data_IF_767744816436
#
_entry.id   IF_767744816436
#
_cell.length_a   1.000
_cell.length_b   1.000
_cell.length_c   1.000
_cell.angle_alpha   90.00
_cell.angle_beta   90.00
_cell.angle_gamma   90.00
#
_symmetry.space_group_name_H-M   'P 1'
#
loop_
_entity.id
_entity.type
_entity.pdbx_description
1 polymer ?
#
# COMPACT_ATOMS: atom_id res chain seq x y z
N UNK A 1 -57.27 26.75 -36.38
CA UNK A 1 -55.63 26.03 -36.25
C UNK A 1 -55.80 25.46 -34.42
N UNK A 2 -55.92 24.13 -34.77
CA UNK A 2 -55.63 23.13 -33.04
C UNK A 2 -54.79 23.17 -32.68
N UNK A 3 -54.66 23.32 -31.50
CA UNK A 3 -53.70 22.87 -30.52
C UNK A 3 -53.77 21.42 -30.07
N UNK A 4 -53.12 20.68 -30.05
CA UNK A 4 -52.66 19.32 -29.39
C UNK A 4 -51.73 19.27 -28.40
N UNK A 5 -51.65 19.21 -27.58
CA UNK A 5 -50.21 18.21 -26.59
C UNK A 5 -50.80 17.17 -26.53
N UNK A 6 -49.11 16.58 -26.40
CA UNK A 6 -48.91 15.01 -26.17
C UNK A 6 -48.58 14.88 -24.95
N UNK A 7 -49.33 13.90 -24.00
CA UNK A 7 -48.23 13.86 -22.74
C UNK A 7 -47.10 12.64 -22.55
N UNK A 8 -46.28 12.84 -21.66
CA UNK A 8 -44.80 11.82 -21.33
C UNK A 8 -45.92 10.48 -20.91
N UNK A 9 -44.65 9.67 -21.41
CA UNK A 9 -45.01 8.08 -21.08
C UNK A 9 -43.56 7.96 -20.18
N UNK A 10 -43.67 7.73 -18.73
CA UNK A 10 -42.77 7.77 -17.59
C UNK A 10 -42.45 6.33 -17.19
N UNK A 11 -40.84 6.18 -17.54
CA UNK A 11 -40.28 4.49 -17.74
C UNK A 11 -40.56 3.89 -16.02
N UNK A 12 -41.25 4.07 -15.09
CA UNK A 12 -41.25 4.00 -14.13
C UNK A 12 -42.36 2.11 -13.92
N UNK A 13 -43.26 2.19 -14.53
CA UNK A 13 -44.40 1.08 -14.43
C UNK A 13 -44.06 -0.38 -14.92
N UNK A 14 -42.80 -0.02 -15.78
CA UNK A 14 -42.10 -1.62 -15.77
C UNK A 14 -41.54 -2.17 -15.28
N UNK A 15 -40.98 -1.81 -14.04
CA UNK A 15 -40.22 -2.49 -12.76
C UNK A 15 -40.95 -3.33 -11.60
N UNK A 16 -41.79 -1.96 -11.30
CA UNK A 16 -43.21 -2.46 -10.01
C UNK A 16 -43.58 -4.02 -10.70
N UNK A 17 -44.20 -3.89 -11.84
CA UNK A 17 -44.80 -5.43 -12.50
C UNK A 17 -44.19 -7.19 -11.94
N UNK A 18 -42.30 -6.56 -11.95
CA UNK A 18 -41.70 -7.36 -12.00
C UNK A 18 -41.29 -7.87 -10.51
N UNK A 19 -41.34 -7.35 -9.71
CA UNK A 19 -40.84 -6.92 -8.56
C UNK A 19 -42.08 -8.07 -7.81
N UNK A 20 -43.41 -7.77 -7.86
CA UNK A 20 -44.42 -8.28 -7.09
C UNK A 20 -44.93 -9.86 -7.55
N UNK A 21 -43.97 -10.37 -8.11
CA UNK A 21 -44.15 -11.90 -8.69
C UNK A 21 -42.97 -12.41 -7.81
N UNK A 22 -42.16 -12.09 -6.94
CA UNK A 22 -41.06 -12.27 -6.33
C UNK A 22 -41.22 -12.66 -4.92
N UNK A 23 -42.49 -12.09 -4.33
CA UNK A 23 -42.95 -12.01 -3.07
C UNK A 23 -44.64 -13.04 -2.56
N UNK A 24 -43.83 -14.16 -2.75
CA UNK A 24 -45.34 -14.70 -2.03
C UNK A 24 -45.95 -14.53 -1.22
N UNK A 25 -47.85 -13.76 -1.82
CA UNK A 25 -48.57 -13.01 -0.74
C UNK A 25 -49.77 -13.95 -0.95
N UNK A 26 -50.16 -14.75 0.26
CA UNK A 26 -51.15 -15.27 0.55
C UNK A 26 -52.39 -14.12 0.72
N UNK A 27 -53.33 -14.09 0.40
CA UNK A 27 -54.78 -13.62 -0.29
C UNK A 27 -55.82 -14.28 -0.86
N UNK A 28 -56.69 -14.94 0.03
CA UNK A 28 -58.01 -15.32 0.01
C UNK A 28 -58.75 -14.33 -1.08
N UNK A 29 -59.47 -14.70 -2.13
CA UNK A 29 -61.13 -14.33 -2.71
C UNK A 29 -61.38 -15.11 -3.60
N UNK A 30 -62.48 -15.96 -3.28
CA UNK A 30 -63.02 -16.53 -4.81
C UNK A 30 -63.76 -15.77 -6.19
N UNK A 31 -63.65 -16.63 -6.99
CA UNK A 31 -64.33 -16.72 -8.35
C UNK A 31 -63.72 -15.70 -9.37
N UNK A 32 -63.21 -16.36 -10.16
CA UNK A 32 -62.93 -15.96 -11.75
C UNK A 32 -62.92 -17.23 -12.39
N UNK A 33 -63.70 -17.31 -13.38
CA UNK A 33 -62.97 -18.64 -14.29
C UNK A 33 -62.30 -18.16 -15.83
N UNK A 34 -61.63 -19.94 -15.87
CA UNK A 34 -60.07 -19.29 -16.58
C UNK A 34 -60.22 -19.61 -18.10
N UNK A 35 -59.40 -17.96 -18.86
CA UNK A 35 -58.98 -18.14 -19.72
C UNK A 35 -58.19 -18.73 -20.13
N UNK A 36 -57.79 -19.53 -21.50
CA UNK A 36 -56.72 -20.45 -21.71
C UNK A 36 -54.83 -19.30 -21.39
N UNK A 37 -53.87 -20.28 -20.63
CA UNK A 37 -53.17 -19.73 -20.89
C UNK A 37 -52.24 -19.28 -21.90
N UNK A 38 -51.84 -17.87 -22.20
CA UNK A 38 -50.88 -17.64 -23.28
C UNK A 38 -49.12 -18.15 -23.30
N UNK A 39 -48.60 -18.71 -23.63
CA UNK A 39 -47.57 -19.46 -23.73
C UNK A 39 -46.76 -18.56 -22.94
N UNK A 40 -46.30 -18.37 -22.00
CA UNK A 40 -44.99 -18.08 -21.40
C UNK A 40 -43.63 -18.71 -21.89
N UNK A 41 -43.21 -19.00 -22.76
CA UNK A 41 -42.27 -19.67 -23.92
C UNK A 41 -41.32 -18.48 -24.31
N UNK A 42 -41.28 -17.52 -24.30
CA UNK A 42 -40.45 -16.76 -24.96
C UNK A 42 -39.52 -15.88 -24.11
N UNK A 43 -40.59 -15.63 -22.96
CA UNK A 43 -39.01 -15.22 -21.42
C UNK A 43 -38.23 -15.67 -20.82
N UNK A 44 -38.54 -17.40 -20.70
CA UNK A 44 -37.45 -17.91 -20.32
C UNK A 44 -36.17 -18.81 -21.20
N UNK A 45 -36.67 -18.82 -22.71
CA UNK A 45 -35.88 -19.20 -23.73
C UNK A 45 -34.73 -17.74 -23.61
N UNK A 46 -35.37 -16.51 -23.91
CA UNK A 46 -34.59 -15.13 -23.68
C UNK A 46 -33.20 -15.04 -22.25
N UNK A 47 -34.18 -15.95 -21.52
CA UNK A 47 -33.34 -15.47 -19.88
C UNK A 47 -32.29 -16.83 -20.15
N UNK A 48 -32.14 -17.58 -20.79
CA UNK A 48 -31.25 -19.00 -21.02
C UNK A 48 -30.42 -18.09 -21.64
N UNK A 49 -31.01 -17.81 -23.40
CA UNK A 49 -29.71 -17.15 -24.26
C UNK A 49 -28.79 -16.15 -23.44
N UNK A 50 -29.38 -15.36 -22.50
CA UNK A 50 -28.73 -13.96 -22.08
C UNK A 50 -27.93 -14.42 -21.05
N UNK A 51 -28.33 -15.66 -20.44
CA UNK A 51 -27.25 -16.56 -19.29
C UNK A 51 -26.23 -16.81 -19.68
N UNK A 52 -26.48 -17.70 -20.98
CA UNK A 52 -25.48 -18.59 -21.38
C UNK A 52 -24.18 -17.37 -22.83
N UNK A 53 -24.87 -16.60 -22.58
CA UNK A 53 -24.43 -15.08 -23.82
C UNK A 53 -23.02 -14.29 -22.37
N UNK A 54 -23.76 -14.30 -21.16
CA UNK A 54 -22.91 -14.04 -20.07
C UNK A 54 -22.07 -15.24 -19.81
N UNK A 55 -22.09 -15.89 -19.74
CA UNK A 55 -21.03 -16.90 -19.32
C UNK A 55 -20.00 -17.40 -20.19
N UNK A 56 -20.32 -17.33 -21.38
CA UNK A 56 -19.57 -17.21 -22.76
C UNK A 56 -18.54 -15.47 -23.14
N UNK A 57 -18.94 -14.63 -22.43
CA UNK A 57 -18.49 -13.58 -22.60
C UNK A 57 -17.75 -13.28 -21.15
N UNK A 58 -18.36 -14.12 -20.03
CA UNK A 58 -16.57 -14.23 -19.08
C UNK A 58 -15.58 -15.16 -19.34
N UNK A 59 -15.88 -16.22 -19.98
CA UNK A 59 -14.87 -16.94 -20.30
C UNK A 59 -13.97 -16.53 -21.64
N UNK A 60 -14.70 -15.65 -22.48
CA UNK A 60 -13.58 -15.23 -23.72
C UNK A 60 -13.17 -14.03 -22.99
N UNK A 61 -13.65 -13.00 -21.72
CA UNK A 61 -12.71 -12.08 -21.09
C UNK A 61 -11.90 -12.53 -20.42
N UNK A 62 -12.31 -13.75 -19.26
CA UNK A 62 -11.23 -14.29 -18.25
C UNK A 62 -9.67 -14.89 -19.26
N UNK A 63 -10.69 -15.26 -20.13
CA UNK A 63 -9.33 -15.75 -21.86
C UNK A 63 -8.59 -14.90 -22.18
N UNK A 64 -9.17 -14.20 -22.73
CA UNK A 64 -8.52 -12.58 -22.84
C UNK A 64 -7.61 -12.22 -22.51
N UNK A 65 -7.97 -11.85 -20.94
CA UNK A 65 -7.10 -11.30 -19.86
C UNK A 65 -5.92 -12.38 -19.42
N UNK A 66 -5.85 -13.54 -19.42
CA UNK A 66 -5.21 -14.67 -19.49
C UNK A 66 -3.90 -14.50 -19.89
N UNK A 67 -4.61 -14.41 -21.42
CA UNK A 67 -3.56 -14.34 -22.52
C UNK A 67 -2.89 -12.86 -22.70
N UNK A 68 -3.64 -11.44 -22.58
CA UNK A 68 -2.95 -10.62 -22.40
C UNK A 68 -2.21 -10.35 -21.28
N UNK A 69 -2.20 -10.99 -20.13
CA UNK A 69 -1.20 -11.16 -18.65
C UNK A 69 0.31 -11.22 -19.36
N UNK A 70 0.99 -10.43 -18.85
CA UNK A 70 2.64 -10.25 -19.45
C UNK A 70 3.40 -11.67 -18.79
N UNK A 71 2.94 -12.19 -17.82
CA UNK A 71 3.28 -13.36 -17.36
C UNK A 71 3.32 -14.66 -17.78
N UNK A 72 2.77 -14.76 -19.32
CA UNK A 72 2.95 -16.31 -20.16
C UNK A 72 3.83 -16.05 -21.60
N UNK A 73 4.95 -16.37 -21.05
CA UNK A 73 5.79 -16.89 -21.95
C UNK A 73 5.91 -17.49 -23.44
N UNK A 74 4.50 -17.21 -23.82
CA UNK A 74 4.44 -17.55 -25.03
C UNK A 74 4.33 -16.52 -26.21
N UNK A 75 4.59 -14.85 -25.84
CA UNK A 75 5.17 -14.29 -27.04
C UNK A 75 6.09 -14.13 -27.76
N UNK A 76 7.15 -15.19 -27.04
CA UNK A 76 8.24 -15.40 -27.68
C UNK A 76 8.65 -15.89 -29.08
N UNK A 77 7.56 -17.23 -29.00
CA UNK A 77 7.42 -17.88 -29.91
C UNK A 77 6.99 -17.30 -31.55
N UNK A 78 6.35 -16.77 -31.41
CA UNK A 78 5.13 -15.83 -32.64
C UNK A 78 6.03 -14.66 -32.97
N UNK A 79 5.96 -14.01 -31.99
CA UNK A 79 7.27 -12.56 -32.43
C UNK A 79 8.52 -13.39 -33.76
N UNK A 80 8.81 -14.22 -33.30
CA UNK A 80 10.36 -14.64 -34.24
C UNK A 80 9.30 -15.14 -35.60
N UNK A 81 8.44 -15.57 -35.86
CA UNK A 81 7.64 -15.87 -37.20
C UNK A 81 7.39 -14.60 -38.17
N UNK A 82 6.86 -13.77 -37.19
CA UNK A 82 6.57 -12.44 -37.93
C UNK A 82 7.70 -11.42 -38.93
N UNK A 83 8.76 -12.09 -38.33
CA UNK A 83 10.03 -10.55 -38.72
C UNK A 83 10.47 -11.29 -39.72
N UNK A 84 10.10 -12.81 -40.61
CA UNK A 84 10.46 -12.73 -42.11
C UNK A 84 9.62 -12.00 -43.24
N UNK A 85 8.60 -11.86 -43.13
CA UNK A 85 7.55 -11.20 -44.06
C UNK A 85 7.10 -9.69 -44.11
N UNK A 86 7.88 -8.66 -43.41
CA UNK A 86 7.90 -7.45 -43.57
C UNK A 86 8.83 -6.78 -43.56
N UNK A 87 9.57 -7.12 -45.63
CA UNK A 87 10.58 -6.47 -46.13
C UNK A 87 9.73 -5.15 -46.93
N UNK A 88 9.73 -3.73 -46.65
CA UNK A 88 9.16 -2.68 -47.14
C UNK A 88 10.50 -1.07 -46.82
N UNK A 89 10.76 -1.17 -47.78
CA UNK A 89 11.74 0.01 -47.96
C UNK A 89 10.99 1.96 -47.35
N UNK A 90 11.73 2.08 -46.77
CA UNK A 90 10.68 3.49 -45.79
C UNK A 90 11.47 4.73 -47.20
N UNK A 91 10.99 4.85 -47.94
CA UNK A 91 10.88 6.59 -48.29
C UNK A 91 10.62 7.60 -47.99
N UNK A 92 11.13 8.70 -46.99
CA UNK A 92 11.56 9.91 -46.93
C UNK A 92 9.62 10.76 -46.71
N UNK A 93 9.70 10.97 -45.45
CA UNK A 93 8.94 12.46 -44.97
C UNK A 93 10.11 13.03 -43.61
N UNK A 94 10.65 13.83 -43.94
CA UNK A 94 11.06 15.21 -42.85
C UNK A 94 10.48 15.61 -42.49
N UNK A 95 10.44 16.07 -41.06
CA UNK A 95 9.95 17.32 -40.25
C UNK A 95 10.77 17.17 -39.11
N UNK A 96 11.41 17.91 -38.11
CA UNK A 96 11.53 17.74 -36.38
C UNK A 96 11.59 17.01 -35.99
N UNK A 97 12.82 16.21 -35.66
CA UNK A 97 13.64 16.11 -34.18
C UNK A 97 14.92 17.09 -33.91
N UNK A 98 15.44 17.97 -33.34
CA UNK A 98 16.36 18.56 -33.26
C UNK A 98 17.45 17.73 -32.61
N UNK A 99 18.45 18.20 -32.80
CA UNK A 99 19.36 17.16 -32.40
C UNK A 99 20.05 16.99 -30.71
N UNK A 100 20.15 15.91 -30.28
CA UNK A 100 20.90 16.22 -29.08
C UNK A 100 21.69 14.76 -29.40
N UNK A 101 23.00 15.29 -29.46
CA UNK A 101 24.19 14.54 -29.92
C UNK A 101 24.25 13.21 -29.03
N UNK A 102 24.36 12.19 -28.63
CA UNK A 102 24.36 10.98 -28.19
C UNK A 102 25.68 10.98 -28.45
N UNK A 103 26.71 11.62 -27.59
CA UNK A 103 28.18 11.08 -27.52
C UNK A 103 28.30 10.04 -26.80
N UNK A 104 28.55 8.28 -27.20
CA UNK A 104 28.95 6.97 -26.83
C UNK A 104 30.06 7.28 -26.54
N UNK A 105 29.62 7.91 -24.53
CA UNK A 105 30.27 7.24 -23.37
C UNK A 105 30.52 5.83 -23.20
N UNK A 106 31.45 5.84 -23.09
CA UNK A 106 31.62 3.73 -22.69
C UNK A 106 30.59 3.66 -21.28
N UNK A 107 29.73 2.70 -21.01
CA UNK A 107 29.37 2.45 -20.40
C UNK A 107 30.62 1.80 -19.31
N UNK A 108 31.41 2.25 -18.51
CA UNK A 108 31.84 1.89 -17.46
C UNK A 108 31.31 1.84 -15.75
N UNK A 109 31.15 0.60 -15.58
CA UNK A 109 29.97 0.03 -14.32
C UNK A 109 30.97 1.54 -13.14
N UNK A 110 29.90 2.36 -12.94
CA UNK A 110 29.92 3.63 -12.24
C UNK A 110 30.36 2.85 -10.87
N UNK A 111 31.35 2.86 -10.22
CA UNK A 111 31.59 2.11 -8.63
C UNK A 111 30.58 2.94 -7.74
N UNK A 112 29.43 2.31 -7.34
CA UNK A 112 28.67 2.96 -6.72
C UNK A 112 28.83 4.08 -5.79
N UNK A 113 29.97 3.95 -5.04
CA UNK A 113 31.27 5.00 -4.43
C UNK A 113 30.98 6.63 -4.98
N UNK A 114 30.55 6.54 -6.13
CA UNK A 114 31.23 7.81 -6.79
C UNK A 114 29.81 8.71 -7.21
N UNK A 115 28.69 7.60 -6.96
CA UNK A 115 27.14 8.50 -6.96
C UNK A 115 26.85 8.50 -5.93
N UNK A 116 26.91 8.01 -4.73
CA UNK A 116 26.72 7.77 -3.32
C UNK A 116 27.28 9.01 -2.58
N UNK A 117 26.14 10.04 -2.33
CA UNK A 117 26.21 11.39 -1.63
C UNK A 117 26.14 10.81 -0.11
N UNK A 118 27.25 11.50 0.53
CA UNK A 118 27.20 11.24 2.22
C UNK A 118 26.50 12.07 2.86
N UNK A 119 25.17 12.25 3.91
CA UNK A 119 24.42 13.05 4.37
C UNK A 119 25.60 12.52 5.53
N UNK A 120 26.17 13.77 6.07
CA UNK A 120 26.27 14.10 7.87
C UNK A 120 25.00 14.69 8.59
N UNK A 121 24.14 14.00 8.70
CA UNK A 121 22.79 14.75 9.62
C UNK A 121 24.02 14.77 11.02
N UNK A 122 23.90 15.95 11.56
CA UNK A 122 24.26 16.63 12.12
C UNK A 122 22.81 16.92 13.42
N UNK A 123 22.65 15.73 13.89
CA UNK A 123 21.66 15.66 14.77
C UNK A 123 22.32 15.82 16.34
N UNK A 124 22.26 16.34 16.80
CA UNK A 124 22.31 16.61 18.51
C UNK A 124 20.75 16.04 18.48
N UNK A 125 20.74 14.86 19.12
CA UNK A 125 19.19 15.03 20.15
C UNK A 125 19.39 15.38 21.24
N UNK A 126 18.87 16.55 21.06
CA UNK A 126 18.42 17.31 22.44
C UNK A 126 17.33 16.71 23.33
N UNK A 127 18.29 16.57 24.62
CA UNK A 127 17.81 16.36 25.79
C UNK A 127 16.71 17.28 26.17
N UNK A 128 15.84 17.50 26.71
CA UNK A 128 14.79 18.04 27.63
C UNK A 128 15.66 18.05 29.13
N UNK A 129 15.97 19.75 29.56
CA UNK A 129 16.31 19.46 30.99
C UNK A 129 15.50 19.55 31.60
N UNK A 130 14.02 20.27 31.01
CA UNK A 130 12.84 20.08 31.97
C UNK A 130 12.46 19.18 32.74
N UNK A 131 12.61 19.27 34.19
CA UNK A 131 12.46 17.92 35.14
C UNK A 131 11.05 17.34 35.50
N UNK A 132 10.25 18.55 35.12
CA UNK A 132 8.66 18.29 35.19
C UNK A 132 8.29 17.46 33.81
N UNK A 133 8.67 17.81 32.93
CA UNK A 133 8.39 17.24 31.92
C UNK A 133 8.87 15.94 31.24
N UNK A 134 10.06 15.61 31.38
CA UNK A 134 10.98 14.19 31.54
C UNK A 134 10.18 13.38 32.43
N UNK A 135 9.65 13.90 33.56
CA UNK A 135 8.99 12.84 34.69
C UNK A 135 7.44 12.88 34.28
N UNK A 136 6.78 13.81 33.75
CA UNK A 136 5.14 13.44 33.15
C UNK A 136 5.43 12.68 31.77
N UNK A 137 6.32 12.81 30.81
CA UNK A 137 6.34 11.79 29.65
C UNK A 137 6.53 10.03 30.14
N UNK A 138 7.90 10.18 31.11
CA UNK A 138 8.32 8.49 31.77
C UNK A 138 7.49 8.03 32.44
N UNK A 139 6.25 8.88 33.44
CA UNK A 139 5.39 8.44 34.23
C UNK A 139 3.79 7.85 33.01
N UNK A 140 3.42 9.32 32.38
CA UNK A 140 2.85 8.44 31.26
C UNK A 140 2.78 7.10 30.17
N UNK A 141 4.48 7.29 29.74
CA UNK A 141 5.45 5.90 29.45
C UNK A 141 4.72 4.31 30.29
N UNK A 142 4.91 4.71 31.27
CA UNK A 142 4.87 3.53 32.26
C UNK A 142 3.92 3.16 32.76
N UNK A 143 2.63 4.04 32.59
CA UNK A 143 1.70 3.65 33.01
C UNK A 143 0.61 2.96 31.57
N UNK A 144 0.81 3.51 30.28
CA UNK A 144 0.78 2.90 29.43
C UNK A 144 1.48 1.57 29.40
N UNK A 145 2.71 0.81 29.68
CA UNK A 145 3.27 -0.16 29.56
C UNK A 145 2.45 -1.39 30.84
N UNK A 146 2.39 -0.74 31.99
CA UNK A 146 1.43 -1.16 33.15
C UNK A 146 0.00 -1.42 32.75
N UNK A 147 -0.65 -0.75 31.78
CA UNK A 147 -1.83 -0.94 30.89
C UNK A 147 -1.72 -2.28 30.16
N UNK A 148 -0.71 -1.94 28.64
CA UNK A 148 -0.68 -2.76 28.23
C UNK A 148 -0.16 -4.17 28.39
N UNK A 149 0.40 -4.39 29.59
CA UNK A 149 0.89 -5.74 29.76
C UNK A 149 -0.03 -6.54 30.64
N UNK A 150 -1.10 -5.88 30.81
CA UNK A 150 -2.37 -6.54 31.60
C UNK A 150 -3.58 -6.39 30.24
N UNK A 151 -3.72 -6.60 29.29
CA UNK A 151 -4.54 -6.17 28.46
C UNK A 151 -4.09 -6.84 26.96
N UNK A 152 -2.84 -6.70 26.26
CA UNK A 152 -2.36 -6.79 25.19
C UNK A 152 -1.21 -7.52 25.55
N UNK A 153 -0.33 -7.49 25.83
CA UNK A 153 0.87 -8.20 26.29
C UNK A 153 2.17 -6.87 26.12
N UNK A 154 3.56 -7.30 26.38
CA UNK A 154 4.58 -5.89 26.61
C UNK A 154 5.30 -6.62 26.01
N UNK A 155 5.71 -7.84 25.28
CA UNK A 155 6.55 -8.70 24.71
C UNK A 155 8.10 -8.11 24.38
N UNK A 156 9.28 -8.73 25.02
CA UNK A 156 10.84 -8.24 24.89
C UNK A 156 10.77 -8.87 23.47
N UNK A 157 11.78 -8.46 22.52
CA UNK A 157 12.45 -9.04 21.33
C UNK A 157 12.89 -10.48 21.21
N UNK A 158 13.43 -10.99 22.59
CA UNK A 158 13.56 -12.16 22.51
C UNK A 158 12.25 -13.24 22.87
N UNK A 159 11.28 -12.74 23.96
CA UNK A 159 10.16 -13.61 23.78
C UNK A 159 9.43 -13.37 22.68
N UNK A 160 9.35 -12.22 21.94
CA UNK A 160 8.77 -12.21 20.53
C UNK A 160 9.50 -13.22 19.40
N UNK A 161 10.48 -13.40 19.23
CA UNK A 161 11.65 -14.29 18.41
C UNK A 161 11.37 -15.79 18.93
N UNK A 162 10.88 -16.20 20.04
CA UNK A 162 10.37 -17.07 20.69
C UNK A 162 9.55 -17.67 20.55
N UNK A 163 8.01 -16.88 20.02
CA UNK A 163 7.27 -17.21 18.96
C UNK A 163 6.77 -18.32 18.07
N UNK A 164 5.82 -18.83 18.12
CA UNK A 164 5.48 -19.33 16.77
C UNK A 164 5.32 -19.11 15.63
N UNK A 165 6.08 -18.58 14.56
CA UNK A 165 5.75 -18.18 13.51
C UNK A 165 5.56 -19.41 12.38
N UNK A 166 4.64 -18.54 11.51
CA UNK A 166 4.39 -19.74 10.30
C UNK A 166 5.57 -18.96 9.07
N UNK A 167 6.50 -18.07 9.59
CA UNK A 167 7.82 -17.98 8.72
C UNK A 167 9.02 -18.09 9.33
N UNK A 168 9.60 -18.75 8.36
CA UNK A 168 11.14 -19.48 8.63
C UNK A 168 11.81 -19.30 7.54
N UNK A 169 13.20 -18.62 7.72
CA UNK A 169 13.91 -17.90 6.75
C UNK A 169 14.91 -19.18 6.11
N UNK A 170 15.06 -20.36 7.36
CA UNK A 170 15.70 -21.06 7.17
C UNK A 170 15.16 -22.34 5.89
N UNK A 171 13.77 -22.13 5.95
CA UNK A 171 13.07 -23.06 4.78
C UNK A 171 12.68 -21.97 4.05
N UNK A 172 13.15 -22.81 2.54
CA UNK A 172 12.74 -21.71 1.09
C UNK A 172 11.37 -21.71 1.03
N UNK A 173 10.53 -22.65 1.43
CA UNK A 173 9.15 -22.71 1.42
C UNK A 173 8.06 -22.07 1.98
N UNK A 174 8.81 -21.61 3.24
CA UNK A 174 8.27 -20.41 4.25
C UNK A 174 9.04 -19.11 4.43
N UNK A 175 9.73 -18.84 3.13
CA UNK A 175 10.32 -18.01 3.39
C UNK A 175 9.88 -16.57 2.98
N UNK A 176 9.84 -15.54 4.01
CA UNK A 176 8.35 -14.75 3.30
C UNK A 176 9.18 -13.82 2.61
N UNK A 177 8.06 -13.52 1.47
CA UNK A 177 8.99 -12.47 0.03
C UNK A 177 8.53 -10.63 1.03
N UNK A 178 9.26 -10.12 0.98
CA UNK A 178 9.44 -8.81 0.99
C UNK A 178 9.30 -7.69 0.25
N UNK A 179 8.57 -7.02 -0.32
CA UNK A 179 8.39 -5.52 -0.91
C UNK A 179 8.98 -4.57 -0.32
N UNK A 180 10.16 -3.93 -0.19
CA UNK A 180 10.51 -2.63 -0.02
C UNK A 180 10.04 -1.32 -0.41
N UNK A 181 9.66 -0.32 -0.02
CA UNK A 181 9.34 0.39 -0.54
C UNK A 181 10.05 1.90 0.30
N UNK A 182 10.39 2.68 -0.90
CA UNK A 182 11.42 3.86 -0.42
C UNK A 182 11.07 5.00 -1.14
N UNK A 183 10.07 5.66 -0.64
CA UNK A 183 9.78 7.27 -0.80
C UNK A 183 10.35 8.23 -0.50
N UNK A 184 11.19 8.73 -1.44
CA UNK A 184 12.26 9.52 -1.30
C UNK A 184 12.04 10.90 -2.42
N UNK A 185 11.98 12.19 -1.73
CA UNK A 185 11.99 13.03 -1.99
C UNK A 185 13.01 14.19 -2.29
N UNK A 186 14.03 14.80 -1.17
CA UNK A 186 15.33 15.13 -1.25
C UNK A 186 15.96 14.96 -0.51
N UNK A 187 16.26 13.79 0.25
CA UNK A 187 17.32 12.69 1.02
C UNK A 187 18.29 12.48 0.23
N UNK A 188 19.40 12.47 0.84
CA UNK A 188 20.57 11.82 0.21
C UNK A 188 21.29 10.99 1.13
N UNK A 189 20.04 10.18 1.44
CA UNK A 189 20.25 8.67 2.42
C UNK A 189 20.25 7.61 1.62
N UNK A 190 19.39 7.50 0.08
CA UNK A 190 19.36 6.50 -0.70
C UNK A 190 20.48 5.57 -0.55
N UNK A 191 21.47 5.61 -1.43
CA UNK A 191 22.68 4.29 -1.08
C UNK A 191 22.89 3.95 0.22
N UNK A 192 22.77 4.50 1.26
CA UNK A 192 22.70 3.63 2.89
C UNK A 192 21.70 2.85 3.18
N UNK A 193 20.46 3.45 2.67
CA UNK A 193 19.19 2.41 2.63
C UNK A 193 19.66 1.81 2.11
N UNK A 194 19.92 1.35 0.67
CA UNK A 194 19.87 0.52 -0.36
C UNK A 194 20.92 -0.40 -0.04
N UNK A 195 21.98 -0.27 0.60
CA UNK A 195 23.50 -0.94 1.06
C UNK A 195 23.06 -1.71 2.64
N UNK A 196 22.54 -1.01 3.43
CA UNK A 196 21.70 -1.57 4.46
C UNK A 196 20.72 -2.90 3.77
N UNK A 197 20.25 -2.42 3.10
CA UNK A 197 18.61 -3.57 2.94
C UNK A 197 19.52 -4.79 1.90
N UNK A 198 20.52 -4.55 1.01
CA UNK A 198 21.69 -5.48 0.33
C UNK A 198 21.84 -6.09 1.63
N UNK A 199 22.33 -6.10 2.46
CA UNK A 199 23.13 -6.84 3.80
C UNK A 199 22.32 -7.08 5.05
N UNK A 200 20.78 -7.31 4.74
CA UNK A 200 19.65 -7.88 5.66
C UNK A 200 19.57 -9.09 5.95
N UNK A 201 20.07 -9.96 6.96
CA UNK A 201 19.47 -11.42 7.70
C UNK A 201 18.68 -12.39 6.74
N UNK A 202 17.28 -11.43 6.79
CA UNK A 202 16.35 -11.82 5.11
C UNK A 202 16.52 -10.89 4.10
N UNK A 203 16.62 -11.81 2.87
CA UNK A 203 16.17 -11.06 1.98
C UNK A 203 15.91 -10.26 1.02
N UNK A 204 15.77 -9.25 1.16
CA UNK A 204 14.15 -8.49 0.27
C UNK A 204 14.08 -8.85 -0.86
N UNK A 205 12.71 -9.46 -1.45
CA UNK A 205 12.54 -10.43 -2.86
C UNK A 205 12.23 -8.61 -3.87
N UNK A 206 11.77 -7.47 -3.08
CA UNK A 206 11.77 -6.32 -4.50
C UNK A 206 12.47 -4.83 -3.60
N UNK A 207 12.97 -3.96 -4.29
CA UNK A 207 13.43 -2.56 -3.92
C UNK A 207 12.54 -1.57 -4.82
N UNK A 208 11.42 -1.20 -4.48
CA UNK A 208 10.53 0.28 -5.08
C UNK A 208 11.70 1.29 -4.82
N UNK A 209 11.90 2.40 -5.47
CA UNK A 209 12.61 3.67 -4.93
C UNK A 209 11.50 4.13 -5.67
N UNK A 210 11.09 5.37 -4.83
CA UNK A 210 10.00 6.01 -5.22
C UNK A 210 10.18 7.86 -5.24
N UNK A 211 10.08 8.23 -6.57
CA UNK A 211 10.57 9.77 -6.61
C UNK A 211 9.00 10.53 -7.43
N UNK A 212 8.33 10.93 -6.85
CA UNK A 212 7.76 12.04 -7.10
C UNK A 212 7.33 13.24 -6.91
N UNK A 213 7.64 13.82 -8.13
CA UNK A 213 7.87 15.28 -7.89
C UNK A 213 9.22 15.95 -7.37
N UNK A 214 10.19 14.89 -7.09
CA UNK A 214 11.23 15.05 -6.77
C UNK A 214 12.02 16.19 -7.72
N UNK A 215 12.64 17.04 -6.91
CA UNK A 215 13.95 17.77 -7.84
C UNK A 215 14.94 16.77 -7.99
N UNK A 216 15.02 15.98 -6.90
CA UNK A 216 16.04 15.53 -7.44
C UNK A 216 16.42 13.68 -8.31
N UNK A 217 15.15 13.63 -8.67
CA UNK A 217 14.59 12.62 -9.58
C UNK A 217 15.80 12.12 -10.33
N UNK A 218 16.69 12.29 -11.02
CA UNK A 218 17.77 12.14 -11.86
C UNK A 218 19.11 11.69 -11.60
N UNK A 219 19.15 12.29 -10.20
CA UNK A 219 20.14 11.99 -9.31
C UNK A 219 20.05 10.52 -8.60
N UNK A 220 18.68 10.71 -8.22
CA UNK A 220 18.06 9.70 -7.52
C UNK A 220 17.95 8.33 -8.21
N UNK A 221 17.56 8.18 -9.85
CA UNK A 221 17.60 7.54 -10.92
C UNK A 221 19.42 7.02 -10.80
N UNK A 222 20.34 7.59 -11.45
CA UNK A 222 21.45 7.12 -11.61
C UNK A 222 22.34 6.33 -9.90
N UNK A 223 21.77 6.86 -8.79
CA UNK A 223 22.14 6.05 -7.89
C UNK A 223 21.48 4.66 -7.93
N UNK A 224 20.45 4.37 -7.87
CA UNK A 224 19.30 3.14 -8.53
C UNK A 224 19.96 2.28 -9.37
N UNK A 225 20.59 3.05 -10.47
CA UNK A 225 21.21 1.95 -11.75
C UNK A 225 22.41 1.64 -11.78
N UNK A 226 23.43 2.62 -10.72
CA UNK A 226 25.10 2.44 -10.62
C UNK A 226 24.81 0.85 -9.82
N UNK A 227 23.34 0.43 -8.96
CA UNK A 227 23.59 -0.98 -8.28
C UNK A 227 23.21 -2.21 -9.02
N UNK A 228 23.06 -1.77 -9.76
CA UNK A 228 22.66 -2.73 -11.13
C UNK A 228 22.08 -4.68 -10.52
N UNK A 229 21.38 -3.97 -9.72
CA UNK A 229 20.64 -5.31 -9.04
C UNK A 229 19.04 -5.50 -9.52
N UNK A 230 18.85 -6.23 -10.67
CA UNK A 230 17.18 -6.46 -11.36
C UNK A 230 16.27 -6.68 -10.23
N UNK A 231 16.19 -6.33 -8.61
CA UNK A 231 15.46 -6.18 -7.75
C UNK A 231 15.21 -5.44 -7.75
N UNK A 232 16.06 -4.28 -7.80
CA UNK A 232 15.84 -2.79 -7.59
C UNK A 232 15.51 -2.02 -8.55
N UNK A 233 13.78 -1.43 -8.45
CA UNK A 233 13.67 -0.38 -9.37
C UNK A 233 13.36 1.14 -8.70
N UNK A 234 13.16 1.45 -9.84
CA UNK A 234 13.02 3.25 -10.20
C UNK A 234 11.50 3.38 -10.50
N UNK A 235 10.72 4.38 -9.97
CA UNK A 235 9.50 4.66 -10.12
C UNK A 235 9.48 5.85 -9.84
N UNK A 236 9.02 6.66 -11.05
CA UNK A 236 9.17 8.22 -10.75
C UNK A 236 8.03 8.82 -11.96
N UNK A 237 7.62 9.81 -11.15
CA UNK A 237 6.30 11.06 -11.90
C UNK A 237 6.27 12.03 -11.55
N UNK A 238 6.38 13.01 -12.45
CA UNK A 238 5.88 14.42 -12.42
C UNK A 238 5.52 15.17 -11.57
N UNK A 239 4.01 14.39 -11.17
CA UNK A 239 3.38 14.55 -10.28
C UNK A 239 3.41 14.41 -9.02
N UNK A 240 3.26 14.91 -8.10
CA UNK A 240 3.78 14.70 -6.91
C UNK A 240 2.36 14.24 -5.86
N UNK A 241 2.38 12.68 -5.83
CA UNK A 241 1.51 11.86 -4.67
C UNK A 241 1.42 11.88 -3.83
N UNK A 242 2.39 13.06 -3.44
CA UNK A 242 2.30 13.20 -1.68
C UNK A 242 2.80 11.56 -1.05
N UNK A 243 2.26 12.04 0.30
CA UNK A 243 2.43 10.75 1.43
C UNK A 243 1.58 9.45 0.72
N UNK A 244 0.33 9.50 -0.19
CA UNK A 244 -0.29 8.44 -0.15
C UNK A 244 0.16 7.39 -1.05
N UNK A 245 1.15 8.36 -2.16
CA UNK A 245 1.52 7.46 -3.30
C UNK A 245 2.53 6.11 -3.33
N UNK A 246 3.22 5.88 -1.95
CA UNK A 246 3.91 5.41 -1.71
C UNK A 246 3.24 4.08 -1.13
N UNK A 247 2.18 3.90 -0.69
CA UNK A 247 0.75 3.17 -0.47
C UNK A 247 -0.07 2.47 -1.48
N UNK A 248 -0.20 3.26 -2.65
CA UNK A 248 -0.76 3.22 -3.73
C UNK A 248 0.11 2.31 -4.75
N UNK A 249 1.08 2.40 -4.71
CA UNK A 249 2.30 1.70 -5.60
C UNK A 249 2.46 0.29 -4.75
N UNK A 250 2.34 0.21 -3.38
CA UNK A 250 2.45 -1.02 -2.59
C UNK A 250 0.97 -1.81 -2.65
N UNK A 251 0.20 -1.42 -3.57
CA UNK A 251 -0.85 -2.82 -3.86
C UNK A 251 -0.36 -2.94 -4.88
N UNK A 252 0.58 -2.95 -6.01
CA UNK A 252 0.76 -3.75 -7.32
C UNK A 252 2.05 -4.85 -6.83
N UNK A 253 2.30 -4.80 -5.31
CA UNK A 253 3.26 -6.21 -4.86
C UNK A 253 2.64 -7.49 -5.06
N UNK A 254 3.34 -8.65 -5.60
CA UNK A 254 2.92 -9.94 -5.55
C UNK A 254 4.06 -10.41 -4.37
N UNK A 255 4.14 -9.88 -3.46
CA UNK A 255 5.09 -10.23 -2.17
C UNK A 255 4.15 -10.48 -0.99
N UNK A 256 4.16 -11.15 0.15
CA UNK A 256 3.65 -11.45 1.07
C UNK A 256 3.41 -10.47 2.23
N UNK A 257 4.61 -9.50 2.04
CA UNK A 257 4.88 -8.27 3.06
C UNK A 257 5.43 -6.90 2.59
N UNK A 258 4.70 -6.34 2.92
CA UNK A 258 5.29 -5.04 2.65
C UNK A 258 6.14 -3.82 3.65
N UNK A 259 7.13 -3.40 3.31
CA UNK A 259 7.77 -2.21 3.86
C UNK A 259 7.84 -0.65 3.50
N UNK A 260 7.27 -0.16 4.08
CA UNK A 260 7.34 1.18 3.65
C UNK A 260 8.03 2.07 4.37
N UNK A 261 9.04 2.65 3.70
CA UNK A 261 10.17 3.60 4.51
C UNK A 261 10.25 5.30 4.17
N UNK A 262 10.48 6.05 4.58
CA UNK A 262 9.99 7.38 4.29
C UNK A 262 12.27 7.40 3.98
N UNK A 263 12.28 8.62 3.67
CA UNK A 263 13.91 8.92 3.11
C UNK A 263 14.93 9.33 4.02
N UNK A 264 14.64 9.43 5.67
CA UNK A 264 15.50 9.42 6.55
C UNK A 264 15.10 8.44 7.67
N UNK A 265 15.33 7.20 6.92
CA UNK A 265 14.78 5.82 7.94
C UNK A 265 15.81 4.76 7.21
N UNK A 266 16.94 4.59 8.27
CA UNK A 266 17.79 3.36 7.72
C UNK A 266 17.64 1.99 8.81
N UNK A 267 17.20 1.22 7.73
CA UNK A 267 16.95 -0.23 8.83
C UNK A 267 18.18 -0.91 9.08
N UNK A 268 18.31 -0.87 10.50
CA UNK A 268 18.86 -1.95 11.14
C UNK A 268 18.96 -3.50 10.21
N UNK A 269 20.13 -4.33 10.91
CA UNK A 269 20.55 -5.49 10.00
C UNK A 269 19.75 -6.39 9.66
N UNK A 270 19.35 -6.46 10.90
CA UNK A 270 17.59 -7.91 11.36
C UNK A 270 16.57 -6.88 11.03
N UNK A 271 16.15 -6.23 10.64
CA UNK A 271 14.66 -5.38 10.70
C UNK A 271 13.68 -6.16 9.86
N UNK A 272 13.81 -6.76 8.57
CA UNK A 272 13.63 -7.60 8.02
C UNK A 272 12.79 -8.86 8.42
N UNK A 273 13.90 -9.79 8.98
CA UNK A 273 14.00 -10.67 9.99
C UNK A 273 12.98 -10.45 10.81
N UNK A 274 13.16 -9.58 12.28
CA UNK A 274 12.38 -9.38 12.93
C UNK A 274 11.13 -9.37 12.93
N UNK A 275 10.90 -8.15 12.02
CA UNK A 275 9.38 -7.68 11.63
C UNK A 275 8.46 -8.94 10.55
N UNK A 276 9.23 -9.38 9.91
CA UNK A 276 8.56 -11.07 9.57
C UNK A 276 8.03 -11.99 10.24
N UNK A 277 8.78 -12.27 11.33
CA UNK A 277 9.21 -13.24 12.19
C UNK A 277 7.78 -12.80 12.75
N UNK A 278 7.93 -11.36 13.51
CA UNK A 278 6.73 -11.40 14.60
C UNK A 278 5.47 -11.01 13.33
N UNK A 279 5.24 -10.56 12.32
CA UNK A 279 4.03 -10.85 11.34
C UNK A 279 3.82 -11.96 11.26
N UNK A 280 4.59 -13.05 11.70
CA UNK A 280 4.01 -14.13 11.43
C UNK A 280 3.91 -14.87 12.27
N UNK A 281 3.43 -14.41 13.43
CA UNK A 281 2.81 -15.26 14.90
C UNK A 281 1.73 -15.27 14.55
N UNK A 282 0.68 -15.67 15.33
CA UNK A 282 -0.44 -15.73 15.41
C UNK A 282 -1.28 -14.35 15.93
N UNK A 283 -0.27 -13.80 17.17
CA UNK A 283 -0.93 -12.68 18.01
C UNK A 283 -0.71 -11.59 16.84
N UNK A 284 0.14 -11.41 16.07
CA UNK A 284 0.50 -9.83 15.83
C UNK A 284 0.52 -10.19 14.07
N UNK A 285 -0.47 -11.19 13.86
CA UNK A 285 -0.42 -11.38 11.78
C UNK A 285 -1.33 -10.36 11.16
N UNK A 286 -2.12 -9.61 11.90
CA UNK A 286 -3.13 -8.33 11.52
C UNK A 286 -2.52 -7.19 12.05
N UNK A 287 -1.14 -7.40 12.45
CA UNK A 287 -0.61 -5.91 13.01
C UNK A 287 -0.24 -5.44 11.73
N UNK A 288 0.60 -3.59 12.08
CA UNK A 288 1.15 -2.76 11.29
C UNK A 288 2.29 -2.58 12.57
N UNK A 289 3.41 -3.49 11.90
CA UNK A 289 4.66 -3.15 12.81
C UNK A 289 5.27 -2.03 12.03
N UNK A 290 6.27 -1.48 13.01
CA UNK A 290 7.42 -0.02 12.77
C UNK A 290 8.38 0.81 14.03
N UNK A 291 9.31 0.96 13.72
CA UNK A 291 9.97 1.75 14.90
C UNK A 291 9.60 2.69 15.03
N UNK A 292 8.74 3.45 14.81
CA UNK A 292 8.36 4.99 15.38
C UNK A 292 6.67 5.47 15.52
N UNK A 293 6.18 5.06 16.57
CA UNK A 293 4.72 5.30 17.30
C UNK A 293 4.52 6.34 17.62
N UNK A 294 3.13 6.71 17.82
CA UNK A 294 2.51 7.89 18.25
C UNK A 294 1.31 7.27 19.23
N UNK A 295 1.59 7.92 20.11
CA UNK A 295 0.18 7.45 21.42
C UNK A 295 -0.41 9.39 21.20
N UNK A 296 -1.67 9.30 21.26
CA UNK A 296 -2.21 10.20 21.15
C UNK A 296 -2.84 11.05 21.93
N UNK A 297 -2.87 12.45 21.97
CA UNK A 297 -3.42 13.32 23.12
C UNK A 297 -4.84 12.79 23.40
N UNK A 298 -5.15 12.78 24.94
CA UNK A 298 -6.92 12.53 25.55
C UNK A 298 -7.42 13.81 24.90
N UNK A 299 -8.45 13.13 24.55
CA UNK A 299 -9.70 13.75 24.31
C UNK A 299 -9.67 15.09 25.02
N UNK A 300 -10.01 16.18 25.26
CA UNK A 300 -10.41 17.63 25.99
C UNK A 300 -11.95 17.47 25.91
N UNK A 301 -12.55 17.53 26.83
CA UNK A 301 -14.27 17.62 27.08
C UNK A 301 -14.53 19.06 25.88
N UNK A 302 -14.17 19.44 25.71
CA UNK A 302 -14.44 20.41 24.44
C UNK A 302 -14.47 19.44 22.58
N UNK A 303 -14.42 18.45 23.12
CA UNK A 303 -14.12 17.58 21.90
C UNK A 303 -12.48 17.95 21.41
N UNK A 304 -11.75 18.77 21.71
CA UNK A 304 -10.75 18.78 21.01
C UNK A 304 -9.33 17.95 21.66
N UNK A 305 -8.34 17.99 20.97
CA UNK A 305 -7.27 16.86 21.19
C UNK A 305 -6.05 18.47 21.27
N UNK A 306 -5.65 18.40 22.59
CA UNK A 306 -4.49 19.22 22.45
C UNK A 306 -3.24 18.50 21.42
N UNK A 307 -2.37 19.79 20.82
CA UNK A 307 -1.17 19.72 20.62
C UNK A 307 -0.37 18.54 20.77
N UNK A 308 0.97 17.67 20.29
CA UNK A 308 1.53 16.96 20.50
C UNK A 308 2.47 17.93 21.50
N UNK A 309 2.74 18.83 20.93
CA UNK A 309 3.58 19.94 21.38
C UNK A 309 3.12 20.67 22.51
N UNK A 310 2.25 20.75 23.33
CA UNK A 310 1.29 21.62 24.38
C UNK A 310 2.24 21.92 25.26
N UNK A 311 3.17 22.71 26.08
CA UNK A 311 3.40 22.33 26.80
C UNK A 311 3.35 22.22 28.25
N UNK A 312 4.10 21.26 29.09
CA UNK A 312 3.72 21.02 30.16
C UNK A 312 1.91 20.17 30.65
N UNK A 313 1.96 19.75 29.79
CA UNK A 313 0.74 18.90 29.42
C UNK A 313 0.94 17.35 29.32
N UNK A 314 0.20 16.40 29.97
CA UNK A 314 0.11 15.09 30.81
C UNK A 314 -0.65 14.60 28.92
N UNK A 315 -1.39 15.40 28.68
CA UNK A 315 -2.37 15.64 27.58
C UNK A 315 -1.79 15.16 26.14
N UNK A 316 -0.94 15.97 26.17
CA UNK A 316 -0.01 16.08 24.14
C UNK A 316 0.28 14.76 23.71
N UNK A 317 0.19 13.49 24.41
CA UNK A 317 0.15 12.21 23.79
C UNK A 317 2.11 11.81 24.27
N UNK A 318 2.45 10.52 23.36
CA UNK A 318 3.70 10.25 23.11
C UNK A 318 4.00 9.87 21.62
N UNK A 319 5.54 10.51 21.68
CA UNK A 319 5.92 10.19 20.85
C UNK A 319 6.94 8.45 21.75
N UNK A 320 7.01 7.53 20.56
CA UNK A 320 8.09 6.22 21.01
C UNK A 320 8.48 5.78 19.92
N UNK A 321 10.21 5.43 19.78
CA UNK A 321 10.81 6.16 20.99
C UNK A 321 10.70 7.39 21.23
N UNK A 322 11.05 8.23 22.60
CA UNK A 322 11.58 9.61 22.79
C UNK A 322 12.97 9.82 23.52
N UNK A 323 13.83 9.48 22.87
CA UNK A 323 15.11 10.07 23.40
C UNK A 323 15.07 11.14 24.04
N UNK A 324 14.65 12.56 23.42
CA UNK A 324 14.51 13.60 24.29
C UNK A 324 14.46 13.22 25.37
N UNK A 325 13.50 12.56 26.02
CA UNK A 325 12.95 12.80 27.40
C UNK A 325 13.55 11.44 28.19
N UNK A 326 14.36 10.80 27.30
CA UNK A 326 15.33 9.28 27.77
C UNK A 326 14.45 8.42 27.66
N UNK A 327 13.00 8.14 27.01
CA UNK A 327 11.97 6.77 26.52
C UNK A 327 13.04 6.21 25.68
N UNK A 328 13.02 5.28 25.90
CA UNK A 328 13.74 3.71 24.99
C UNK A 328 12.95 2.89 25.07
N UNK A 329 12.58 1.84 23.75
CA UNK A 329 11.50 0.67 23.66
C UNK A 329 12.37 -0.74 23.49
N UNK A 330 12.06 -1.02 24.38
CA UNK A 330 12.92 -2.67 24.48
C UNK A 330 11.80 -3.60 24.57
N UNK A 331 11.15 -3.66 24.11
CA UNK A 331 9.56 -4.27 24.03
C UNK A 331 8.52 -3.74 23.14
N UNK A 332 7.80 -4.69 23.00
CA UNK A 332 6.68 -4.38 21.64
C UNK A 332 5.61 -3.48 22.86
N UNK A 333 5.52 -2.15 22.09
CA UNK A 333 4.31 -1.18 22.75
C UNK A 333 2.99 -1.13 21.38
N UNK A 334 2.10 -1.03 21.47
CA UNK A 334 0.96 -0.95 20.99
C UNK A 334 0.65 0.54 21.09
N UNK A 335 0.56 1.38 20.02
CA UNK A 335 0.43 2.79 19.71
C UNK A 335 -0.67 3.09 19.02
N UNK A 336 -1.26 4.06 18.56
CA UNK A 336 -2.52 4.60 18.03
C UNK A 336 -1.88 4.29 16.44
N UNK A 337 -0.63 5.14 15.62
CA UNK A 337 -0.59 4.90 15.06
C UNK A 337 0.83 5.44 14.06
N UNK A 338 1.76 4.54 13.58
CA UNK A 338 3.03 4.49 13.33
C UNK A 338 3.45 6.05 12.29
N UNK A 339 5.02 6.23 12.24
CA UNK A 339 5.49 7.18 11.38
C UNK A 339 6.83 6.87 10.73
N UNK A 340 6.85 7.17 9.49
CA UNK A 340 8.01 6.97 8.69
C UNK A 340 8.57 5.74 8.39
N UNK A 341 7.78 4.94 9.02
CA UNK A 341 8.33 3.19 8.41
C UNK A 341 7.01 2.28 9.16
N UNK A 342 5.90 1.52 8.24
CA UNK A 342 5.31 0.86 8.39
C UNK A 342 5.53 -0.93 7.25
N UNK A 343 5.35 -1.63 8.58
CA UNK A 343 5.89 -3.38 8.52
C UNK A 343 4.15 -3.89 7.97
N UNK A 344 4.03 -4.57 7.19
CA UNK A 344 2.99 -4.75 7.27
C UNK A 344 2.90 -6.18 5.89
N UNK A 345 1.44 -7.30 6.02
CA UNK A 345 0.90 -7.85 5.52
C UNK A 345 -0.07 -7.06 3.91
N UNK A 346 1.02 -7.54 2.75
CA UNK A 346 0.50 -7.24 1.30
C UNK A 346 -1.02 -6.47 1.44
N UNK A 347 -1.81 -7.92 2.10
CA UNK A 347 -3.27 -7.86 2.24
C UNK A 347 -3.72 -6.44 2.53
N UNK A 348 -2.98 -6.40 3.73
CA UNK A 348 -3.59 -4.97 5.14
C UNK A 348 -3.22 -3.84 4.13
N UNK A 349 -2.65 -3.20 3.08
CA UNK A 349 -2.59 -2.49 2.09
C UNK A 349 -3.74 -1.74 1.29
N UNK A 350 -4.67 -2.95 1.28
CA UNK A 350 -5.69 -3.23 0.64
C UNK A 350 -6.92 -1.92 1.36
N UNK A 351 -6.78 -2.12 2.77
CA UNK A 351 -7.49 -1.51 3.56
C UNK A 351 -7.98 0.10 3.54
N UNK A 352 -6.45 0.34 3.36
CA UNK A 352 -6.26 1.99 3.55
C UNK A 352 -7.40 2.70 2.61
N UNK A 353 -7.18 2.22 1.31
CA UNK A 353 -8.24 2.59 0.04
C UNK A 353 -9.37 1.94 -0.18
N UNK A 354 -10.45 1.65 1.06
CA UNK A 354 -12.06 0.87 0.99
C UNK A 354 -12.73 2.05 1.05
N UNK A 355 -12.66 3.03 1.73
CA UNK A 355 -12.72 4.82 1.55
C UNK A 355 -11.80 5.85 1.31
N UNK A 356 -12.35 6.60 0.71
CA UNK A 356 -11.43 7.84 -0.06
C UNK A 356 -11.04 8.76 1.50
N UNK A 357 -9.69 9.27 1.41
CA UNK A 357 -9.34 9.73 2.40
C UNK A 357 -9.94 10.98 2.42
N UNK A 358 -10.18 11.43 3.13
CA UNK A 358 -10.54 13.22 3.05
C UNK A 358 -9.52 14.31 2.80
N UNK A 359 -7.98 13.81 2.91
CA UNK A 359 -7.10 14.38 1.49
C UNK A 359 -6.34 13.26 1.58
N UNK A 360 -5.76 13.65 0.14
CA UNK A 360 -4.00 12.77 -0.07
C UNK A 360 -2.89 13.77 0.21
N UNK A 361 -3.25 14.97 0.99
CA UNK A 361 -1.71 15.45 1.07
C UNK A 361 -1.09 15.65 2.13
N UNK A 362 -2.05 14.61 3.01
CA UNK A 362 -1.46 14.64 4.52
C UNK A 362 -2.31 13.42 5.08
N UNK A 363 -1.88 12.70 6.23
CA UNK A 363 -2.61 12.12 7.23
C UNK A 363 -3.01 10.60 6.99
N UNK A 364 -2.24 10.10 5.61
CA UNK A 364 -2.04 8.62 5.86
C UNK A 364 -1.87 7.92 7.20
N UNK A 365 -0.91 8.22 7.66
CA UNK A 365 -0.59 7.70 9.16
C UNK A 365 -1.87 7.22 9.60
N UNK A 366 -2.67 8.39 10.17
CA UNK A 366 -3.44 8.30 11.09
C UNK A 366 -5.11 7.85 9.96
N UNK A 367 -4.82 7.75 8.44
CA UNK A 367 -6.16 7.11 7.65
C UNK A 367 -5.98 5.51 8.04
N UNK A 368 -4.27 5.24 7.95
CA UNK A 368 -4.15 3.46 8.04
C UNK A 368 -4.76 3.02 9.26
N UNK A 369 -4.55 3.73 10.51
CA UNK A 369 -4.85 3.20 11.84
C UNK A 369 -6.42 3.03 11.55
N UNK A 370 -7.30 3.77 11.06
CA UNK A 370 -8.55 3.88 11.51
C UNK A 370 -9.59 2.90 10.84
N UNK A 371 -8.48 2.09 9.62
CA UNK A 371 -8.98 0.67 9.32
C UNK A 371 -8.28 -0.62 10.18
N UNK A 372 -7.46 -0.13 10.75
CA UNK A 372 -7.26 -0.75 11.54
C UNK A 372 -7.86 -1.58 12.96
N UNK A 373 -8.39 -0.59 13.51
CA UNK A 373 -8.81 -0.49 14.83
C UNK A 373 -10.33 -1.44 14.93
N UNK A 374 -10.82 -1.66 13.20
CA UNK A 374 -12.39 -2.20 12.95
C UNK A 374 -12.07 -3.54 12.25
N UNK A 375 -11.01 -5.14 12.96
CA UNK A 375 -11.19 -5.76 12.26
C UNK A 375 -12.45 -6.79 13.08
#
# INVERSE_FOLDING_TARGET
MRLSRSPSLRSGEYLEGMLSNYMGGVTNNNNYKPRPAQKATSSARLVTILTCLQFAFAIYATSLLYFMSPSIDLRTRLAQQWKQFTLMPPHIITHYQEEYSEKNIPLIPMNSSLVCEQEKIDFEQKKSNDAVMIKLKTDLYKEILDFQSNTFGTETLPELMAMESKWDSRVAATTPKVTVILNHFKRKTLCAQIETLLHQTLPFHHIWVLSFGSPNERNLKSIVESYNDSRISFISSTYDFKYYGRFQVALQTEADLVYILDDDMIPGTKMLQTLAHVAGTEKYENSVLGSIGRILPFRQKDFTFPSYRKFRSKEAGLYLPDPAYGITIDRVVRVDFLSSSWFLSAELVKTLFIETPFTFMTGEDLHLRYYLIFP
#
